data_IF_867540003347
#
_entry.id   IF_867540003347
#
_cell.length_a   1.000
_cell.length_b   1.000
_cell.length_c   1.000
_cell.angle_alpha   90.00
_cell.angle_beta   90.00
_cell.angle_gamma   90.00
#
_symmetry.space_group_name_H-M   'P 1'
#
loop_
_entity.id
_entity.type
_entity.pdbx_description
1 polymer ?
#
# COMPACT_ATOMS: atom_id res chain seq x y z
N UNK A 1 -7.46 -25.28 1.61
CA UNK A 1 -6.40 -24.07 1.27
C UNK A 1 -7.64 -22.72 1.77
N UNK A 2 -7.01 -22.16 3.21
CA UNK A 2 -7.85 -21.07 3.64
C UNK A 2 -7.42 -19.86 3.04
N UNK A 3 -8.13 -18.99 2.13
CA UNK A 3 -7.83 -17.94 1.45
C UNK A 3 -7.46 -17.12 2.86
N UNK A 4 -6.24 -16.08 2.94
CA UNK A 4 -6.17 -14.88 4.48
C UNK A 4 -6.67 -13.76 3.88
N UNK A 5 -7.72 -13.52 4.24
CA UNK A 5 -8.26 -12.15 4.12
C UNK A 5 -7.68 -11.06 4.54
N UNK A 6 -6.98 -11.11 5.80
CA UNK A 6 -6.28 -10.11 6.59
C UNK A 6 -4.85 -10.24 6.56
N UNK A 7 -4.15 -8.86 6.40
CA UNK A 7 -2.95 -8.84 6.83
C UNK A 7 -2.33 -8.75 8.42
N UNK A 8 -1.35 -9.60 8.62
CA UNK A 8 -0.68 -9.81 10.00
C UNK A 8 0.61 -9.10 10.31
N UNK A 9 1.38 -9.16 11.01
CA UNK A 9 2.38 -8.52 11.60
C UNK A 9 3.68 -9.95 11.12
N UNK A 10 4.59 -9.35 10.68
CA UNK A 10 5.57 -10.25 9.92
C UNK A 10 5.53 -10.70 8.66
N UNK A 11 3.82 -10.53 7.94
CA UNK A 11 3.54 -10.65 6.73
C UNK A 11 4.54 -10.13 5.49
N UNK A 12 4.56 -10.87 4.66
CA UNK A 12 5.04 -9.73 3.34
C UNK A 12 4.19 -8.69 2.81
N UNK A 13 4.18 -7.79 3.03
CA UNK A 13 3.23 -6.49 2.25
C UNK A 13 2.51 -6.93 1.24
N UNK A 14 1.65 -6.61 0.83
CA UNK A 14 1.15 -7.27 -0.53
C UNK A 14 1.36 -6.17 -1.66
N UNK A 15 1.37 -6.68 -3.12
CA UNK A 15 1.68 -5.82 -3.87
C UNK A 15 0.81 -5.07 -4.56
N UNK A 16 0.49 -3.81 -4.66
CA UNK A 16 -0.10 -3.11 -4.81
C UNK A 16 0.97 -2.11 -5.85
N UNK A 17 0.06 -1.37 -6.75
CA UNK A 17 -0.10 -0.01 -7.42
C UNK A 17 -0.87 0.90 -7.14
N UNK A 18 -0.82 2.19 -7.32
CA UNK A 18 -1.99 3.36 -6.93
C UNK A 18 -1.06 4.57 -7.94
N UNK A 19 -2.40 4.96 -8.01
CA UNK A 19 -1.81 6.21 -9.13
C UNK A 19 -1.87 7.29 -7.73
N UNK A 20 -0.73 8.55 -8.55
CA UNK A 20 -0.79 9.71 -6.99
C UNK A 20 -1.57 11.08 -7.58
N UNK A 21 -1.81 12.02 -7.03
CA UNK A 21 -2.27 13.08 -6.67
C UNK A 21 -1.45 13.74 -8.54
N UNK A 22 -0.65 13.80 -8.81
CA UNK A 22 0.25 13.65 -10.21
C UNK A 22 -0.03 13.41 -10.94
N UNK A 23 -0.60 11.96 -11.00
CA UNK A 23 -1.11 10.95 -12.08
C UNK A 23 -0.22 9.79 -12.61
N UNK A 24 0.94 10.06 -11.39
CA UNK A 24 2.36 8.92 -11.79
C UNK A 24 1.87 7.76 -11.06
N UNK A 25 2.38 6.57 -11.78
CA UNK A 25 1.89 5.18 -10.91
C UNK A 25 3.34 5.29 -9.90
N UNK A 26 2.61 4.43 -8.41
CA UNK A 26 3.66 4.28 -7.60
C UNK A 26 3.36 3.23 -7.34
N UNK A 27 4.53 2.17 -7.13
CA UNK A 27 4.12 1.03 -7.11
C UNK A 27 5.03 0.55 -5.30
N UNK A 28 4.27 -0.53 -4.54
CA UNK A 28 5.09 -0.52 -3.22
C UNK A 28 6.42 -1.15 -3.62
N UNK A 29 6.72 -1.66 -4.70
CA UNK A 29 8.34 -2.16 -4.47
C UNK A 29 9.49 -1.22 -4.87
N UNK A 30 8.94 -0.06 -5.42
CA UNK A 30 9.82 1.08 -5.81
C UNK A 30 10.15 1.69 -4.57
N UNK A 31 9.76 1.56 -3.30
CA UNK A 31 9.80 2.54 -2.21
C UNK A 31 10.93 1.53 -1.02
N UNK A 32 11.43 0.23 -1.79
CA UNK A 32 12.14 -0.41 -0.90
C UNK A 32 13.55 0.05 -0.62
N UNK A 33 14.38 -0.33 0.52
CA UNK A 33 15.36 0.05 1.15
C UNK A 33 15.11 1.24 2.34
N UNK A 34 13.35 1.53 2.42
CA UNK A 34 13.18 2.34 3.16
C UNK A 34 11.81 2.10 4.32
N UNK A 35 12.08 2.31 5.48
CA UNK A 35 10.54 1.94 5.87
C UNK A 35 9.20 2.76 5.48
N UNK A 36 8.19 2.38 5.12
CA UNK A 36 7.13 2.91 4.98
C UNK A 36 6.03 3.23 5.81
N UNK A 37 4.93 3.86 5.78
CA UNK A 37 3.84 3.94 6.18
C UNK A 37 2.91 3.99 5.31
N UNK A 38 1.77 2.94 5.14
CA UNK A 38 0.63 2.96 4.39
C UNK A 38 -0.66 3.67 5.23
N UNK A 39 -1.21 4.77 4.82
CA UNK A 39 -2.24 5.05 5.76
C UNK A 39 -3.33 5.78 4.77
N UNK A 40 -4.69 5.05 4.68
CA UNK A 40 -5.93 4.87 4.13
C UNK A 40 -6.66 6.18 4.71
N UNK A 41 -6.48 7.29 4.27
CA UNK A 41 -7.70 8.39 4.75
C UNK A 41 -8.48 8.42 3.65
N UNK A 42 -9.94 8.04 4.84
CA UNK A 42 -11.50 8.62 3.93
C UNK A 42 -11.30 9.99 3.03
N UNK A 43 -12.11 10.33 1.90
CA UNK A 43 -12.24 10.75 1.57
C UNK A 43 -12.19 12.13 2.02
N UNK A 44 -11.43 13.53 2.27
CA UNK A 44 -12.30 14.77 2.62
C UNK A 44 -12.44 14.86 1.62
N UNK A 45 -14.10 15.78 2.11
CA UNK A 45 -14.55 17.11 0.80
C UNK A 45 -13.84 18.07 1.21
N UNK A 46 -13.09 18.25 1.61
CA UNK A 46 -12.56 19.67 1.40
C UNK A 46 -12.02 20.39 0.19
#
# INVERSE_FOLDING_TARGET
MIEKDWVEEGDRAPAFTLTSDSGEKVRLSDLKGSPVVLYFYPKDDT
#
